data_IF_083784909345
#
_entry.id   IF_083784909345
#
_cell.length_a   1.000
_cell.length_b   1.000
_cell.length_c   1.000
_cell.angle_alpha   90.00
_cell.angle_beta   90.00
_cell.angle_gamma   90.00
#
_symmetry.space_group_name_H-M   'P 1'
#
loop_
_entity.id
_entity.type
_entity.pdbx_description
1 polymer ?
#
# COMPACT_ATOMS: atom_id res chain seq x y z
N UNK A 1 -22.59 -33.16 4.37
CA UNK A 1 -22.90 -32.17 5.37
C UNK A 1 -21.67 -32.41 6.55
N UNK A 2 -20.68 -33.25 6.60
CA UNK A 2 -19.14 -33.48 7.81
C UNK A 2 -18.28 -32.90 7.12
N UNK A 3 -17.88 -32.87 5.52
CA UNK A 3 -16.87 -33.03 4.89
C UNK A 3 -17.08 -31.35 4.26
N UNK A 4 -18.57 -30.73 4.18
CA UNK A 4 -18.32 -29.24 4.16
C UNK A 4 -17.74 -28.20 5.74
N UNK A 5 -18.06 -28.94 6.92
CA UNK A 5 -18.08 -28.40 8.18
C UNK A 5 -16.61 -28.63 8.49
N UNK A 6 -15.83 -29.72 8.11
CA UNK A 6 -14.52 -30.02 8.22
C UNK A 6 -13.59 -29.18 6.78
N UNK A 7 -13.72 -29.27 6.08
CA UNK A 7 -13.20 -28.04 5.45
C UNK A 7 -13.63 -26.38 6.08
N UNK A 8 -14.35 -26.19 6.07
CA UNK A 8 -14.50 -24.82 6.63
C UNK A 8 -13.96 -24.41 8.07
N UNK A 9 -13.63 -25.50 8.51
CA UNK A 9 -12.91 -25.46 9.82
C UNK A 9 -11.55 -25.21 9.45
N UNK A 10 -11.26 -26.24 8.59
CA UNK A 10 -9.70 -25.95 8.26
C UNK A 10 -8.59 -24.86 7.57
N UNK A 11 -10.01 -24.30 6.35
CA UNK A 11 -9.81 -22.64 6.32
C UNK A 11 -9.92 -21.18 6.85
N UNK A 12 -10.80 -21.59 8.57
CA UNK A 12 -10.63 -21.11 9.30
C UNK A 12 -9.57 -20.99 10.08
N UNK A 13 -9.08 -21.80 10.33
CA UNK A 13 -7.82 -22.88 11.07
C UNK A 13 -6.75 -21.80 10.22
N UNK A 14 -6.53 -21.76 9.21
CA UNK A 14 -5.85 -21.61 7.99
C UNK A 14 -5.23 -19.87 7.50
N UNK A 15 -6.60 -18.98 8.23
CA UNK A 15 -6.72 -17.92 8.35
C UNK A 15 -6.21 -17.47 9.01
N UNK A 16 -6.47 -17.55 10.53
CA UNK A 16 -6.08 -17.20 11.45
C UNK A 16 -4.30 -17.65 11.63
N UNK A 17 -4.11 -18.24 11.18
CA UNK A 17 -2.59 -18.49 11.19
C UNK A 17 -2.05 -17.77 10.04
N UNK A 18 -2.47 -17.56 9.38
CA UNK A 18 -1.85 -16.44 8.22
C UNK A 18 -1.98 -14.63 8.84
N UNK A 19 -3.17 -14.86 9.71
CA UNK A 19 -3.18 -13.49 10.20
C UNK A 19 -2.19 -13.24 11.55
N UNK A 20 -1.83 -14.05 11.99
CA UNK A 20 -0.63 -14.59 13.23
C UNK A 20 0.70 -13.84 12.85
N UNK A 21 0.97 -14.91 11.34
CA UNK A 21 2.37 -14.53 10.40
C UNK A 21 2.30 -13.37 10.48
N UNK A 22 1.10 -12.40 9.36
CA UNK A 22 1.20 -11.20 9.08
C UNK A 22 1.25 -10.26 10.04
N UNK A 23 0.90 -10.30 11.38
CA UNK A 23 1.27 -9.63 12.37
C UNK A 23 2.85 -9.87 12.57
N UNK A 24 3.27 -10.86 12.45
CA UNK A 24 4.65 -11.10 13.40
C UNK A 24 5.22 -10.30 11.92
N UNK A 25 4.90 -10.53 10.59
CA UNK A 25 6.25 -10.06 9.86
C UNK A 25 5.96 -8.38 9.88
N UNK A 26 4.99 -7.39 10.34
CA UNK A 26 4.60 -6.14 11.02
C UNK A 26 5.61 -5.71 12.01
N UNK A 27 5.15 -6.63 13.03
CA UNK A 27 6.47 -6.71 13.83
C UNK A 27 8.05 -6.72 13.63
N UNK A 28 8.61 -7.60 12.55
CA UNK A 28 9.93 -7.64 12.27
C UNK A 28 10.27 -6.12 11.21
N UNK A 29 9.09 -5.44 10.44
CA UNK A 29 9.39 -4.42 10.18
C UNK A 29 9.40 -3.17 10.95
N UNK A 30 8.31 -3.08 11.66
CA UNK A 30 8.68 -2.14 12.64
C UNK A 30 9.92 -1.94 13.82
N UNK A 31 10.74 -3.27 13.54
CA UNK A 31 11.93 -3.24 14.58
C UNK A 31 12.90 -3.02 13.59
N UNK A 32 12.85 -3.63 12.49
CA UNK A 32 13.58 -3.16 11.59
C UNK A 32 13.88 -1.08 10.95
N UNK A 33 12.84 -0.90 10.99
CA UNK A 33 12.55 0.46 11.00
C UNK A 33 13.44 1.51 12.42
N UNK A 34 13.20 0.81 13.93
CA UNK A 34 13.73 1.24 14.81
C UNK A 34 15.22 1.36 14.75
N UNK A 35 15.69 0.04 14.31
CA UNK A 35 17.21 -0.56 13.94
C UNK A 35 17.75 0.99 13.14
N UNK A 36 17.03 1.26 12.03
CA UNK A 36 17.69 1.66 10.95
C UNK A 36 17.69 3.90 11.48
N UNK A 37 16.32 4.23 12.48
CA UNK A 37 16.52 5.36 13.34
C UNK A 37 17.73 5.27 13.78
N UNK A 38 18.02 4.22 14.63
CA UNK A 38 19.00 4.26 15.42
C UNK A 38 20.27 4.34 15.25
N UNK A 39 20.51 3.87 13.57
CA UNK A 39 21.86 3.80 12.95
C UNK A 39 22.04 4.78 12.16
N UNK A 40 20.85 5.52 12.13
CA UNK A 40 20.93 6.80 10.98
C UNK A 40 21.79 7.81 12.09
N UNK A 41 20.77 8.01 13.48
CA UNK A 41 21.50 8.90 14.44
C UNK A 41 22.95 8.55 14.87
N UNK A 42 23.66 7.78 15.36
CA UNK A 42 24.95 7.48 15.41
C UNK A 42 25.62 7.64 14.05
N UNK A 43 25.90 7.34 12.86
CA UNK A 43 25.87 8.05 12.19
C UNK A 43 25.93 9.57 11.83
N UNK A 44 25.10 10.17 12.03
CA UNK A 44 24.70 11.56 11.81
C UNK A 44 25.66 12.15 12.72
N UNK A 45 25.96 11.53 14.09
CA UNK A 45 26.89 12.04 15.04
C UNK A 45 28.51 11.32 14.69
N UNK A 46 28.63 10.77 13.53
CA UNK A 46 29.86 10.79 13.10
C UNK A 46 30.53 8.94 14.10
N UNK A 47 29.56 8.12 15.02
CA UNK A 47 30.13 7.11 15.90
C UNK A 47 29.85 5.85 14.56
N UNK A 48 29.13 5.83 13.63
CA UNK A 48 28.94 5.06 12.88
C UNK A 48 28.94 5.01 11.36
N UNK A 49 30.05 4.40 10.27
CA UNK A 49 30.21 4.94 8.94
C UNK A 49 28.79 4.81 8.19
N UNK A 50 28.20 5.80 7.14
CA UNK A 50 27.22 6.01 6.63
C UNK A 50 26.67 4.79 5.77
N UNK A 51 27.90 3.96 5.86
CA UNK A 51 27.49 2.51 4.86
C UNK A 51 26.49 1.67 6.00
N UNK A 52 26.39 1.76 7.42
CA UNK A 52 25.66 0.78 7.74
C UNK A 52 24.54 1.58 7.90
N UNK A 53 23.78 2.92 7.49
CA UNK A 53 22.69 3.47 7.62
C UNK A 53 21.91 3.01 6.01
N UNK A 54 22.95 2.65 4.73
CA UNK A 54 22.39 2.08 4.02
C UNK A 54 22.43 0.63 3.84
N UNK A 55 23.24 -0.13 4.44
CA UNK A 55 22.63 -1.60 4.71
C UNK A 55 21.35 -1.69 5.63
N UNK A 56 21.59 -0.81 6.97
CA UNK A 56 20.17 -0.57 7.83
C UNK A 56 18.73 -0.65 6.58
N UNK A 57 18.86 0.58 6.00
CA UNK A 57 17.82 0.65 4.53
C UNK A 57 17.53 -0.88 3.74
N UNK A 58 18.13 -0.77 3.41
CA UNK A 58 18.13 -2.06 2.86
C UNK A 58 17.27 -3.33 4.00
N UNK A 59 18.04 -3.90 4.55
CA UNK A 59 17.13 -4.35 5.51
C UNK A 59 15.88 -4.18 5.36
N UNK A 60 15.65 -3.29 6.31
CA UNK A 60 14.09 -2.40 6.28
C UNK A 60 13.13 -2.70 4.80
N UNK A 61 13.65 -2.15 3.85
CA UNK A 61 13.12 -2.76 2.33
C UNK A 61 12.94 -4.52 2.36
N UNK A 62 13.38 -4.79 2.64
CA UNK A 62 13.68 -6.59 2.70
C UNK A 62 12.31 -6.77 3.57
N UNK A 63 12.31 -6.34 4.89
CA UNK A 63 11.21 -6.84 5.25
C UNK A 63 9.81 -5.78 5.11
N UNK A 64 9.65 -4.71 4.79
CA UNK A 64 8.76 -4.02 4.15
C UNK A 64 8.16 -5.59 3.22
N UNK A 65 9.17 -6.01 1.97
CA UNK A 65 8.66 -6.73 1.22
C UNK A 65 8.12 -8.36 1.89
N UNK A 66 8.50 -8.67 2.89
CA UNK A 66 8.10 -9.55 3.94
C UNK A 66 6.80 -9.55 4.00
N UNK A 67 6.84 -8.08 4.46
CA UNK A 67 5.20 -7.75 5.23
C UNK A 67 3.99 -7.70 3.79
N UNK A 68 4.20 -7.24 2.92
CA UNK A 68 3.19 -7.56 1.89
C UNK A 68 3.36 -8.93 1.11
N UNK A 69 3.96 -9.73 0.89
CA UNK A 69 4.26 -11.56 0.56
C UNK A 69 2.75 -11.62 2.14
N UNK A 70 2.99 -11.69 3.06
CA UNK A 70 2.32 -11.79 4.12
C UNK A 70 0.73 -11.24 4.16
N UNK A 71 0.94 -10.01 3.53
CA UNK A 71 -0.41 -9.39 3.80
C UNK A 71 -1.52 -9.99 2.50
N UNK A 72 -0.29 -10.63 1.03
CA UNK A 72 -0.99 -11.09 0.04
C UNK A 72 -1.56 -12.39 0.41
N UNK A 73 -0.60 -13.02 1.48
CA UNK A 73 -1.64 -14.48 1.35
C UNK A 73 -2.67 -13.99 2.65
N UNK A 74 -2.67 -13.37 3.18
CA UNK A 74 -3.90 -13.57 4.34
C UNK A 74 -5.22 -12.82 3.33
N UNK A 75 -4.90 -12.08 2.23
CA UNK A 75 -6.17 -11.73 1.73
C UNK A 75 -6.58 -12.85 0.81
N UNK A 76 -5.56 -13.67 0.46
CA UNK A 76 -5.78 -14.90 -0.50
C UNK A 76 -7.03 -16.02 1.00
N UNK A 77 -6.60 -16.02 1.78
CA UNK A 77 -7.02 -16.99 3.04
C UNK A 77 -8.39 -16.81 3.59
N UNK A 78 -8.88 -15.14 3.55
CA UNK A 78 -9.56 -14.33 3.56
C UNK A 78 -10.55 -14.38 2.28
N UNK A 79 -10.05 -14.64 0.98
CA UNK A 79 -11.16 -14.51 0.02
C UNK A 79 -11.44 -16.23 -0.12
N UNK A 80 -10.88 -16.70 0.29
CA UNK A 80 -11.16 -18.27 0.47
C UNK A 80 -12.14 -18.37 1.24
N UNK A 81 -11.70 -18.19 2.40
CA UNK A 81 -13.18 -18.19 3.76
C UNK A 81 -14.31 -17.09 3.53
N UNK A 82 -14.37 -16.23 2.23
CA UNK A 82 -15.77 -15.68 2.14
C UNK A 82 -16.03 -16.10 0.90
N UNK A 83 -15.65 -17.41 0.41
CA UNK A 83 -16.55 -18.08 -0.44
C UNK A 83 -17.05 -19.09 0.10
N UNK A 84 -16.79 -19.65 1.48
CA UNK A 84 -17.67 -20.52 2.64
C UNK A 84 -18.58 -19.64 2.53
N UNK A 85 -18.63 -18.68 3.06
CA UNK A 85 -19.63 -17.74 4.02
C UNK A 85 -19.93 -16.60 2.82
N UNK A 86 -21.09 -16.99 1.65
CA UNK A 86 -21.91 -16.52 0.85
C UNK A 86 -22.43 -15.69 1.63
N UNK A 87 -22.83 -15.87 3.12
CA UNK A 87 -24.10 -14.87 3.64
C UNK A 87 -24.13 -13.48 4.44
N UNK A 88 -22.01 -13.62 4.45
CA UNK A 88 -21.41 -12.28 4.85
C UNK A 88 -21.28 -11.30 4.06
N UNK A 89 -22.72 -11.07 3.25
CA UNK A 89 -22.66 -9.56 2.30
C UNK A 89 -22.54 -8.66 2.82
N UNK A 90 -21.38 -8.32 3.67
CA UNK A 90 -20.42 -6.85 3.30
C UNK A 90 -19.29 -6.58 3.83
N UNK A 91 -18.09 -8.14 3.41
CA UNK A 91 -16.71 -7.41 3.19
C UNK A 91 -16.36 -6.62 2.16
N UNK A 92 -16.92 -5.10 2.72
CA UNK A 92 -16.25 -3.87 2.50
C UNK A 92 -15.14 -3.97 2.03
N UNK A 93 -14.53 -4.38 0.87
CA UNK A 93 -13.38 -3.95 0.30
C UNK A 93 -12.29 -2.63 0.71
N UNK A 94 -12.42 -2.60 2.02
CA UNK A 94 -11.55 -0.91 2.67
C UNK A 94 -10.65 -1.55 2.20
N UNK A 95 -10.19 -0.29 1.19
CA UNK A 95 -9.22 -0.20 0.73
C UNK A 95 -7.81 -0.51 0.87
N UNK A 96 -8.01 -1.32 0.01
CA UNK A 96 -6.47 -2.13 -0.09
C UNK A 96 -5.47 -0.77 -1.19
N UNK A 97 -5.04 0.58 0.16
CA UNK A 97 -3.92 1.28 -0.88
C UNK A 97 -2.85 0.95 -0.35
N UNK A 98 -2.69 0.02 -1.47
CA UNK A 98 -1.02 -0.54 -2.10
C UNK A 98 -0.58 1.00 -2.70
N UNK A 99 -0.46 1.96 -2.17
CA UNK A 99 0.28 2.94 -2.10
C UNK A 99 1.51 2.01 -2.45
N UNK A 100 2.18 1.67 -3.37
CA UNK A 100 3.18 1.40 -4.37
C UNK A 100 4.29 2.84 -3.53
N UNK A 101 5.86 2.67 -3.42
CA UNK A 101 6.14 3.58 -3.53
C UNK A 101 6.31 4.32 -5.02
N UNK A 102 6.33 3.78 -5.92
CA UNK A 102 6.09 4.08 -7.33
C UNK A 102 4.93 5.10 -7.35
N UNK A 103 3.57 4.37 -6.87
CA UNK A 103 2.21 5.39 -6.98
C UNK A 103 2.34 6.17 -6.25
N UNK A 104 3.16 6.51 -4.94
CA UNK A 104 3.40 7.67 -4.06
C UNK A 104 3.99 8.70 -4.75
N UNK A 105 4.79 8.38 -5.29
CA UNK A 105 5.79 9.08 -6.68
C UNK A 105 5.06 9.91 -7.66
N UNK A 106 4.06 8.63 -8.26
CA UNK A 106 3.18 9.17 -9.06
C UNK A 106 2.10 9.60 -8.84
N UNK A 107 1.40 9.85 -7.76
CA UNK A 107 0.24 10.40 -7.35
C UNK A 107 0.90 12.12 -6.76
N UNK A 108 1.78 12.06 -6.38
CA UNK A 108 2.98 13.49 -5.68
C UNK A 108 3.15 14.20 -7.07
N UNK A 109 3.30 13.24 -8.00
CA UNK A 109 4.08 14.35 -9.07
C UNK A 109 3.10 14.64 -9.84
N UNK A 110 1.88 13.70 -10.30
CA UNK A 110 0.67 14.30 -10.54
C UNK A 110 -0.07 15.67 -9.69
N UNK A 111 0.25 15.44 -8.44
CA UNK A 111 -0.78 16.59 -7.76
C UNK A 111 0.30 18.01 -7.73
N UNK A 112 1.40 17.98 -8.11
CA UNK A 112 2.27 18.98 -8.58
C UNK A 112 2.18 19.58 -9.52
N UNK A 113 2.05 18.67 -10.67
CA UNK A 113 2.24 19.15 -12.18
C UNK A 113 0.35 19.62 -12.03
N UNK A 114 -0.86 19.24 -11.41
CA UNK A 114 -1.98 19.77 -11.19
C UNK A 114 -2.05 20.98 -10.71
N UNK A 115 -1.24 21.68 -9.66
CA UNK A 115 -0.93 22.90 -9.00
C UNK A 115 -0.38 23.63 -9.92
N UNK A 116 0.91 23.09 -10.92
CA UNK A 116 1.32 24.65 -11.52
C UNK A 116 0.14 24.68 -12.67
N UNK A 117 -0.36 23.92 -13.42
CA UNK A 117 -1.62 23.90 -14.30
C UNK A 117 -2.47 24.39 -13.86
N UNK A 118 -3.27 24.52 -12.56
CA UNK A 118 -3.90 25.26 -11.83
C UNK A 118 -3.43 27.15 -12.05
N UNK A 119 -2.04 27.31 -11.14
CA UNK A 119 -1.99 28.03 -11.02
C UNK A 119 -1.17 29.00 -12.67
N UNK A 120 -0.75 28.52 -13.62
CA UNK A 120 -1.06 28.80 -14.79
C UNK A 120 -1.99 28.94 -15.44
N UNK A 121 -2.89 28.06 -15.41
CA UNK A 121 -4.46 29.00 -15.52
C UNK A 121 -5.18 30.51 -15.86
N UNK A 122 -4.61 31.31 -14.64
CA UNK A 122 -4.72 32.59 -14.63
C UNK A 122 -3.76 33.19 -15.27
N UNK A 123 -2.53 32.87 -16.04
CA UNK A 123 -2.14 33.38 -16.73
C UNK A 123 -1.63 33.48 -18.17
N UNK A 124 -2.25 32.07 -18.54
CA UNK A 124 -1.89 31.38 -20.01
C UNK A 124 -3.53 31.41 -20.65
N UNK A 125 -3.67 32.05 -21.66
CA UNK A 125 -5.04 32.18 -22.24
C UNK A 125 -5.49 30.81 -23.51
N UNK A 126 -3.91 30.16 -23.53
CA UNK A 126 -4.32 28.98 -24.49
C UNK A 126 -5.22 27.56 -23.42
N UNK A 127 -4.64 28.11 -22.27
CA UNK A 127 -4.66 26.47 -21.66
C UNK A 127 -6.33 26.88 -21.25
N UNK A 128 -7.14 27.70 -20.79
CA UNK A 128 -8.32 28.21 -20.43
C UNK A 128 -9.06 27.78 -21.88
N UNK A 129 -8.90 28.03 -22.90
CA UNK A 129 -9.45 27.83 -24.39
C UNK A 129 -9.88 26.12 -24.51
N UNK A 130 -8.39 25.47 -24.32
CA UNK A 130 -8.37 24.04 -23.97
C UNK A 130 -9.16 23.35 -23.08
N UNK A 131 -9.25 23.58 -21.83
CA UNK A 131 -10.01 23.39 -21.11
C UNK A 131 -11.76 23.23 -21.26
N UNK A 132 -12.41 24.42 -21.83
CA UNK A 132 -13.65 24.56 -22.07
C UNK A 132 -13.88 24.12 -22.68
N UNK A 133 -13.05 24.05 -24.26
CA UNK A 133 -13.19 22.65 -24.89
C UNK A 133 -13.61 21.71 -24.84
N UNK A 134 -12.93 20.97 -23.68
CA UNK A 134 -12.63 19.77 -23.37
C UNK A 134 -13.95 19.64 -22.48
N UNK A 135 -14.48 20.99 -21.88
CA UNK A 135 -15.72 21.02 -20.86
C UNK A 135 -16.98 20.49 -21.59
N UNK A 136 -16.26 21.76 -23.14
CA UNK A 136 -17.65 21.60 -24.15
C UNK A 136 -18.01 20.15 -24.97
N UNK A 137 -17.14 19.21 -25.32
CA UNK A 137 -16.94 18.08 -25.67
C UNK A 137 -17.52 17.28 -24.60
N UNK A 138 -17.43 16.70 -23.57
CA UNK A 138 -17.79 16.00 -22.27
C UNK A 138 -19.74 16.29 -22.10
N UNK A 139 -19.84 17.42 -22.51
CA UNK A 139 -21.15 17.72 -22.48
C UNK A 139 -22.24 17.47 -23.81
N UNK A 140 -21.35 17.25 -24.73
CA UNK A 140 -22.03 16.81 -25.73
C UNK A 140 -22.08 15.07 -25.95
N UNK A 141 -21.49 14.52 -25.22
CA UNK A 141 -21.35 12.79 -25.04
C UNK A 141 -22.70 12.20 -23.94
N UNK A 142 -23.47 13.63 -23.27
CA UNK A 142 -24.44 13.17 -22.75
C UNK A 142 -26.06 13.53 -23.18
#
# INVERSE_FOLDING_TARGET
MNDLMFYASNVYVDALYTKKINSLFSYFATLAAQRLKGISELSVVGERPTIDTVEAAIFLQSRLLDRQVGEIEMIKKLNELAIINPMSSTLSLSNMNITDSLEQVYSLTIKNIQQTIINEQNTNPLISQYLASKKYWKQKSD
#
